data_IF_515238861589
#
_entry.id   IF_515238861589
#
_cell.length_a   1.000
_cell.length_b   1.000
_cell.length_c   1.000
_cell.angle_alpha   90.00
_cell.angle_beta   90.00
_cell.angle_gamma   90.00
#
_symmetry.space_group_name_H-M   'P 1'
#
loop_
_entity.id
_entity.type
_entity.pdbx_description
1 polymer ?
#
# COMPACT_ATOMS: atom_id res chain seq x y z
N UNK A 1 -17.70 -1.83 7.69
CA UNK A 1 -16.20 -1.68 8.07
C UNK A 1 -15.93 -0.02 8.31
N UNK A 2 -15.95 0.50 9.17
CA UNK A 2 -15.40 2.26 9.37
C UNK A 2 -14.37 1.80 9.11
N UNK A 3 -13.40 3.04 8.40
CA UNK A 3 -11.81 2.89 8.40
C UNK A 3 -11.07 4.28 8.79
N UNK A 4 -10.43 3.99 9.62
CA UNK A 4 -10.28 5.97 10.16
C UNK A 4 -9.10 5.96 9.57
N UNK A 5 -8.14 7.39 9.43
CA UNK A 5 -7.37 7.83 8.07
C UNK A 5 -6.42 9.07 8.84
N UNK A 6 -4.96 8.51 9.00
CA UNK A 6 -4.14 9.21 9.97
C UNK A 6 -3.44 9.62 8.71
N UNK A 7 -2.88 11.03 8.84
CA UNK A 7 -2.17 11.57 7.28
C UNK A 7 -1.06 12.22 8.42
N UNK A 8 0.52 12.33 8.00
CA UNK A 8 1.30 12.75 8.34
C UNK A 8 2.25 13.31 7.04
N UNK A 9 3.36 14.47 7.51
CA UNK A 9 4.25 14.98 6.55
C UNK A 9 5.01 14.02 5.72
N UNK A 10 5.82 13.32 7.26
CA UNK A 10 6.91 12.49 7.20
C UNK A 10 6.77 11.39 8.14
N UNK A 11 7.08 10.23 7.96
CA UNK A 11 7.48 8.74 8.58
C UNK A 11 8.56 8.45 8.55
N UNK A 12 9.19 7.81 9.63
CA UNK A 12 10.14 6.57 8.97
C UNK A 12 10.03 5.81 7.83
N UNK A 13 8.62 5.03 8.26
CA UNK A 13 7.74 4.03 7.37
C UNK A 13 6.40 3.77 8.17
N UNK A 14 5.64 4.22 7.21
CA UNK A 14 3.79 3.82 7.64
C UNK A 14 3.73 2.64 7.88
N UNK A 15 4.47 1.50 7.50
CA UNK A 15 4.01 0.04 7.92
C UNK A 15 4.56 0.53 9.62
N UNK A 16 6.00 1.22 9.76
CA UNK A 16 6.72 0.95 11.08
C UNK A 16 5.67 2.05 11.98
N UNK A 17 4.75 3.24 11.39
CA UNK A 17 4.12 3.53 12.16
C UNK A 17 2.59 2.88 12.21
N UNK A 18 2.09 1.76 11.86
CA UNK A 18 1.11 0.87 11.94
C UNK A 18 1.82 0.23 13.34
N UNK A 19 2.43 -0.84 13.06
CA UNK A 19 3.36 -1.18 14.36
C UNK A 19 2.97 -0.68 15.87
N UNK A 20 3.70 0.78 15.41
CA UNK A 20 3.53 1.25 16.98
C UNK A 20 2.24 1.58 17.14
N UNK A 21 1.40 1.90 16.24
CA UNK A 21 -0.29 2.43 16.96
C UNK A 21 -0.56 1.06 17.43
N UNK A 22 -0.31 -0.62 17.18
CA UNK A 22 -0.76 -1.47 17.52
C UNK A 22 -0.61 -1.29 18.82
N UNK A 23 0.70 -1.08 19.18
CA UNK A 23 1.44 -1.43 20.21
C UNK A 23 0.75 -0.44 21.26
N UNK A 24 0.67 0.65 20.84
CA UNK A 24 -0.42 1.50 22.28
C UNK A 24 -1.95 1.42 21.93
N UNK A 25 -2.59 0.11 21.52
CA UNK A 25 -3.84 -0.46 21.68
C UNK A 25 -4.55 0.24 20.95
N UNK A 26 -4.26 0.72 19.37
CA UNK A 26 -4.84 1.33 18.37
C UNK A 26 -5.89 0.12 17.79
N UNK A 27 -6.94 -0.47 17.91
CA UNK A 27 -7.37 -1.45 17.92
C UNK A 27 -8.44 -1.38 16.22
N UNK A 28 -8.74 0.14 15.63
CA UNK A 28 -9.98 -0.02 15.13
C UNK A 28 -8.64 -0.20 13.36
N UNK A 29 -9.72 -0.15 12.74
CA UNK A 29 -9.36 -0.44 11.21
C UNK A 29 -8.67 0.77 10.95
N UNK A 30 -7.66 1.16 9.99
CA UNK A 30 -6.36 2.45 10.32
C UNK A 30 -6.20 2.61 9.43
N UNK A 31 -5.60 3.41 8.19
CA UNK A 31 -4.84 3.99 6.91
C UNK A 31 -4.01 4.73 7.22
N UNK A 32 -2.89 4.43 8.00
CA UNK A 32 -1.47 5.23 7.71
C UNK A 32 -1.22 6.23 6.55
N UNK A 33 -1.23 7.49 6.22
CA UNK A 33 -0.69 7.97 5.28
C UNK A 33 0.75 8.48 4.93
N UNK A 34 1.69 9.06 4.42
CA UNK A 34 2.60 9.94 4.68
C UNK A 34 3.08 10.61 2.74
N UNK A 35 3.17 11.93 3.01
CA UNK A 35 3.97 12.64 2.37
C UNK A 35 5.10 12.09 1.32
N UNK A 36 5.77 11.89 2.40
CA UNK A 36 7.40 11.02 2.04
C UNK A 36 7.58 9.98 3.39
N UNK A 37 8.60 8.60 3.05
CA UNK A 37 9.10 8.01 4.09
C UNK A 37 10.84 8.16 4.06
N UNK A 38 11.36 8.35 5.23
CA UNK A 38 12.65 8.05 5.57
C UNK A 38 13.26 7.18 5.49
N UNK A 39 12.53 6.21 5.88
CA UNK A 39 13.21 4.41 5.54
C UNK A 39 11.85 3.41 5.18
N UNK A 40 11.38 4.08 4.10
CA UNK A 40 10.53 2.84 3.69
C UNK A 40 10.83 2.03 3.28
N UNK A 41 10.27 0.79 3.73
CA UNK A 41 10.16 -0.82 3.67
C UNK A 41 9.79 -1.27 2.39
N UNK A 42 10.76 -2.55 1.60
CA UNK A 42 9.84 -3.49 0.74
C UNK A 42 10.35 -4.80 1.40
N UNK A 43 10.10 -5.88 0.14
CA UNK A 43 10.28 -7.16 0.97
C UNK A 43 11.46 -7.82 1.15
N UNK A 44 11.90 -8.20 1.71
CA UNK A 44 13.18 -8.74 1.56
C UNK A 44 14.07 -7.90 2.18
N UNK A 45 13.86 -7.01 3.12
CA UNK A 45 14.96 -5.99 3.45
C UNK A 45 15.07 -4.93 2.81
N UNK A 46 14.60 -5.29 1.34
CA UNK A 46 14.57 -4.02 0.01
C UNK A 46 13.99 -2.06 0.48
N UNK A 47 15.06 -1.25 -0.03
CA UNK A 47 14.72 -0.22 0.35
C UNK A 47 13.21 0.44 -0.87
N UNK A 48 12.49 1.18 -0.17
CA UNK A 48 11.19 1.68 -0.66
C UNK A 48 11.54 2.98 -1.06
N UNK A 49 12.08 3.59 -2.37
CA UNK A 49 11.94 4.63 -2.52
C UNK A 49 10.94 5.56 -2.59
N UNK A 50 10.80 6.50 -1.10
CA UNK A 50 9.55 7.41 -1.00
C UNK A 50 9.53 8.32 -0.68
N UNK A 51 9.82 9.70 -2.22
CA UNK A 51 9.89 11.15 -2.61
C UNK A 51 8.82 11.69 -2.67
N UNK A 52 8.65 12.79 -2.16
CA UNK A 52 7.33 13.57 -2.26
C UNK A 52 6.60 13.62 -3.92
N UNK A 53 5.02 13.11 -4.00
CA UNK A 53 4.80 13.02 -5.08
C UNK A 53 3.83 11.50 -5.07
N UNK A 54 4.59 10.70 -4.83
CA UNK A 54 3.90 8.93 -5.04
C UNK A 54 3.01 8.94 -3.96
N UNK A 55 2.25 7.89 -3.64
CA UNK A 55 1.47 7.53 -2.51
C UNK A 55 1.87 6.79 -2.07
N UNK A 56 1.90 7.13 -0.65
CA UNK A 56 2.31 5.37 0.48
C UNK A 56 1.46 5.70 1.47
N UNK A 57 1.08 4.50 1.77
CA UNK A 57 -0.08 4.05 2.84
C UNK A 57 0.19 2.81 3.59
N UNK A 58 -0.42 2.45 4.79
CA UNK A 58 -0.71 1.17 5.16
C UNK A 58 -1.94 1.23 6.20
N UNK A 59 -2.14 0.10 5.48
CA UNK A 59 -4.09 -0.49 6.34
C UNK A 59 -3.48 -1.30 7.27
N UNK A 60 -3.70 -1.34 8.02
CA UNK A 60 -4.09 -2.23 9.04
C UNK A 60 -5.36 -2.65 10.04
N UNK A 61 -5.73 -4.00 10.59
CA UNK A 61 -6.78 -4.11 11.03
C UNK A 61 -6.18 -5.78 12.27
N UNK A 62 -7.39 -5.80 12.72
CA UNK A 62 -6.97 -7.22 13.58
C UNK A 62 -7.92 -8.21 12.56
N UNK A 63 -7.19 -9.37 12.71
CA UNK A 63 -7.42 -10.74 12.03
C UNK A 63 -8.62 -11.21 12.46
N UNK A 64 -9.79 -11.79 12.32
CA UNK A 64 -10.53 -12.53 12.77
C UNK A 64 -10.05 -14.31 12.46
N UNK A 65 -9.51 -14.80 13.29
CA UNK A 65 -8.42 -16.16 13.32
C UNK A 65 -9.01 -17.35 12.11
N UNK A 66 -10.75 -16.96 12.28
CA UNK A 66 -11.41 -18.27 11.55
C UNK A 66 -11.43 -18.40 10.46
N UNK A 67 -11.37 -17.16 9.35
CA UNK A 67 -11.76 -16.78 8.13
C UNK A 67 -11.21 -16.78 7.12
N UNK A 68 -9.66 -16.63 7.07
CA UNK A 68 -8.83 -16.52 6.04
C UNK A 68 -7.29 -16.60 6.45
N UNK A 69 -6.66 -17.32 5.43
CA UNK A 69 -5.21 -17.53 5.54
C UNK A 69 -4.16 -16.25 5.11
N UNK A 70 -3.40 -15.76 5.70
CA UNK A 70 -2.20 -14.94 5.67
C UNK A 70 -2.06 -14.67 4.24
N UNK A 71 -1.53 -15.96 3.31
CA UNK A 71 -1.62 -15.85 1.84
C UNK A 71 -2.15 -15.91 0.79
N UNK A 72 -3.24 -16.05 1.71
CA UNK A 72 -4.92 -15.66 0.87
C UNK A 72 -5.18 -14.11 0.89
N UNK A 73 -4.17 -12.86 1.59
CA UNK A 73 -4.85 -11.79 1.73
C UNK A 73 -3.75 -11.50 1.07
N UNK A 74 -2.64 -11.87 0.62
CA UNK A 74 -1.50 -11.39 -0.27
C UNK A 74 -2.21 -11.27 -1.63
N UNK A 75 -2.82 -12.31 -2.35
CA UNK A 75 -3.51 -12.77 -3.39
C UNK A 75 -4.70 -11.92 -3.66
N UNK A 76 -5.37 -11.47 -2.65
CA UNK A 76 -6.29 -10.61 -2.65
C UNK A 76 -6.01 -9.13 -2.49
N UNK A 77 -5.10 -8.12 -1.71
CA UNK A 77 -4.55 -7.62 -1.75
C UNK A 77 -4.09 -6.89 -3.16
N UNK A 78 -3.09 -7.66 -3.67
CA UNK A 78 -2.59 -7.03 -5.17
C UNK A 78 -3.88 -7.15 -5.92
N UNK A 79 -5.20 -7.90 -5.51
CA UNK A 79 -5.87 -8.08 -7.05
C UNK A 79 -7.15 -7.27 -6.77
N UNK A 80 -7.29 -6.36 -5.05
CA UNK A 80 -7.89 -5.17 -5.02
C UNK A 80 -7.49 -4.14 -5.78
N UNK A 81 -6.20 -3.83 -5.27
CA UNK A 81 -5.23 -2.79 -5.95
C UNK A 81 -5.34 -2.77 -7.52
N UNK A 82 -4.75 -3.94 -7.86
CA UNK A 82 -4.87 -4.28 -9.32
C UNK A 82 -6.01 -3.30 -9.78
N UNK A 83 -6.87 -3.80 -9.55
CA UNK A 83 -8.63 -3.49 -9.92
C UNK A 83 -9.11 -2.08 -9.54
N UNK A 84 -8.76 -1.55 -8.86
CA UNK A 84 -8.70 -0.31 -8.57
C UNK A 84 -8.07 0.58 -9.52
N UNK A 85 -6.64 0.45 -9.86
CA UNK A 85 -5.72 1.16 -10.31
C UNK A 85 -6.56 1.33 -12.12
N UNK A 86 -6.62 -0.44 -12.38
CA UNK A 86 -6.83 -0.53 -14.00
C UNK A 86 -8.13 0.11 -13.95
N UNK A 87 -9.01 0.01 -12.97
CA UNK A 87 -10.97 0.69 -13.24
C UNK A 87 -10.39 2.07 -13.60
N UNK A 88 -9.80 2.91 -12.66
CA UNK A 88 -9.86 4.02 -12.43
C UNK A 88 -8.98 5.21 -13.48
N UNK A 89 -8.22 4.26 -13.84
CA UNK A 89 -6.95 4.95 -15.10
C UNK A 89 -7.36 4.37 -16.54
N UNK A 90 -8.52 3.35 -16.58
CA UNK A 90 -8.84 2.54 -17.69
C UNK A 90 -7.44 1.76 -18.84
N UNK A 91 -6.57 1.41 -17.92
CA UNK A 91 -5.63 0.87 -17.99
C UNK A 91 -5.47 -0.71 -17.67
N UNK A 92 -4.37 -1.29 -18.63
CA UNK A 92 -4.20 -3.06 -18.26
C UNK A 92 -3.04 -3.10 -17.37
N UNK A 93 -3.64 -3.45 -16.14
CA UNK A 93 -2.33 -3.75 -14.86
C UNK A 93 -2.01 -5.03 -14.60
N UNK A 94 -1.00 -5.63 -14.24
CA UNK A 94 -0.48 -6.88 -14.67
C UNK A 94 -0.37 -7.38 -13.30
N UNK A 95 -0.07 -8.26 -12.40
CA UNK A 95 0.20 -8.63 -11.30
C UNK A 95 1.89 -9.49 -11.71
N UNK A 96 2.76 -9.25 -10.59
CA UNK A 96 3.88 -9.59 -10.71
C UNK A 96 3.69 -10.18 -9.28
N UNK A 97 3.68 -11.90 -9.10
CA UNK A 97 3.70 -12.25 -7.60
C UNK A 97 5.09 -12.19 -7.13
N UNK A 98 4.68 -12.18 -6.17
CA UNK A 98 3.41 -12.41 -5.51
C UNK A 98 3.04 -10.86 -4.95
N UNK A 99 3.62 -9.77 -5.15
CA UNK A 99 3.08 -8.34 -4.46
C UNK A 99 3.75 -6.61 -4.86
N UNK A 100 3.86 -7.29 -6.50
CA UNK A 100 4.03 -5.90 -7.28
C UNK A 100 2.78 -5.94 -8.39
N UNK A 101 2.59 -4.58 -8.60
CA UNK A 101 1.96 -4.21 -9.87
C UNK A 101 2.83 -3.42 -11.46
N UNK A 102 2.51 -4.17 -12.35
CA UNK A 102 3.04 -3.78 -13.34
C UNK A 102 2.23 -3.40 -14.22
N UNK A 103 2.89 -2.42 -15.18
CA UNK A 103 2.17 -1.36 -16.55
C UNK A 103 3.07 -1.80 -17.30
N UNK A 104 3.38 -2.98 -18.75
CA UNK A 104 4.42 -2.67 -19.54
C UNK A 104 5.36 -3.16 -19.06
N UNK A 105 5.62 -4.12 -18.32
CA UNK A 105 6.44 -4.74 -17.87
C UNK A 105 7.08 -3.73 -16.68
N UNK A 106 7.15 -2.55 -16.32
CA UNK A 106 7.88 -1.62 -15.67
C UNK A 106 6.75 -1.48 -14.47
N UNK A 107 7.36 -1.78 -12.73
CA UNK A 107 7.05 -1.77 -12.20
C UNK A 107 6.45 0.05 -11.56
N UNK A 108 5.35 -0.35 -10.79
CA UNK A 108 4.33 1.09 -10.42
C UNK A 108 3.74 0.91 -8.92
N UNK A 109 3.58 -0.27 -8.94
CA UNK A 109 3.47 -0.62 -6.88
C UNK A 109 4.48 -1.62 -6.57
N UNK A 110 3.86 -1.73 -5.47
CA UNK A 110 4.51 -2.44 -4.24
C UNK A 110 3.78 -2.77 -3.16
N UNK A 111 3.92 -3.90 -2.89
CA UNK A 111 3.08 -4.29 -1.54
C UNK A 111 4.04 -5.08 -0.66
N UNK A 112 4.06 -4.80 0.84
CA UNK A 112 4.50 -5.14 1.69
C UNK A 112 3.54 -5.65 2.67
N UNK A 113 3.22 -6.41 2.69
CA UNK A 113 2.50 -7.69 4.01
C UNK A 113 3.26 -8.54 5.51
N UNK A 114 2.71 -7.68 6.03
CA UNK A 114 2.95 -8.06 7.65
C UNK A 114 2.01 -8.25 8.68
N UNK A 115 2.20 -9.48 9.63
CA UNK A 115 1.23 -9.89 10.61
C UNK A 115 2.13 -9.17 12.12
N UNK A 116 1.43 -9.20 13.44
CA UNK A 116 1.68 -8.92 14.52
C UNK A 116 0.93 -10.02 15.33
N UNK A 117 1.70 -10.63 16.34
CA UNK A 117 0.45 -10.89 17.09
C UNK A 117 0.95 -9.73 18.19
N UNK A 118 -0.02 -9.29 19.01
CA UNK A 118 -0.08 -7.97 20.03
C UNK A 118 -1.02 -8.37 21.28
N UNK A 119 -0.86 -9.07 22.51
CA UNK A 119 -2.01 -10.01 23.19
C UNK A 119 -2.46 -11.08 22.80
N UNK A 120 -3.63 -10.97 23.06
CA UNK A 120 -4.18 -12.22 22.48
C UNK A 120 -4.56 -11.76 21.04
N UNK A 121 -4.47 -10.63 20.12
CA UNK A 121 -4.92 -10.63 18.97
C UNK A 121 -4.13 -10.11 18.09
N UNK A 122 -4.72 -10.81 16.77
CA UNK A 122 -3.32 -11.34 15.36
C UNK A 122 -3.62 -9.47 14.33
N UNK A 123 -3.11 -8.94 14.16
CA UNK A 123 -3.09 -8.16 13.14
C UNK A 123 -2.25 -8.26 11.66
N UNK A 124 -3.01 -7.86 10.95
CA UNK A 124 -2.85 -7.54 8.97
C UNK A 124 -1.80 -6.17 9.09
N UNK A 125 -1.15 -6.10 8.58
CA UNK A 125 -0.39 -5.06 8.37
C UNK A 125 -0.26 -4.94 6.60
N UNK A 126 -0.80 -3.92 5.98
CA UNK A 126 -0.94 -4.06 4.39
C UNK A 126 0.23 -2.53 3.91
N UNK A 127 1.11 -2.65 3.62
CA UNK A 127 1.75 -1.16 3.10
C UNK A 127 2.17 -1.26 1.32
N UNK A 128 1.50 -0.01 1.34
CA UNK A 128 1.24 -0.16 -0.38
C UNK A 128 2.36 1.31 -0.59
N UNK A 129 3.33 0.87 -1.36
CA UNK A 129 3.57 2.31 -2.34
C UNK A 129 3.44 2.07 -4.10
N UNK A 130 2.81 3.38 -4.06
CA UNK A 130 2.29 3.66 -5.76
C UNK A 130 3.02 4.80 -6.34
N UNK A 131 3.89 4.34 -7.64
CA UNK A 131 4.52 5.16 -8.10
C UNK A 131 3.26 5.80 -8.67
N UNK A 132 3.02 7.12 -8.36
CA UNK A 132 1.43 7.85 -8.93
C UNK A 132 2.17 8.89 -9.86
N UNK A 133 2.93 9.85 -9.67
CA UNK A 133 3.35 11.07 -10.29
C UNK A 133 5.06 11.36 -10.29
N UNK A 134 5.73 10.56 -9.68
CA UNK A 134 7.50 10.51 -9.71
C UNK A 134 7.86 8.82 -10.47
N UNK A 135 8.46 8.63 -11.49
CA UNK A 135 9.26 7.11 -11.45
C UNK A 135 10.51 7.21 -10.48
N UNK A 136 10.96 6.75 -9.68
CA UNK A 136 11.64 6.43 -9.01
C UNK A 136 13.32 6.05 -9.42
N UNK A 137 13.14 5.68 -10.47
CA UNK A 137 14.20 5.70 -11.71
C UNK A 137 15.18 4.58 -10.69
N UNK A 138 14.86 3.06 -10.86
CA UNK A 138 15.84 2.97 -9.64
C UNK A 138 16.86 1.70 -10.74
N UNK A 139 17.99 1.75 -10.33
CA UNK A 139 18.89 1.07 -11.77
C UNK A 139 18.72 -0.84 -11.33
N UNK A 140 17.99 -1.11 -10.51
CA UNK A 140 18.18 -2.85 -10.43
C UNK A 140 16.68 -3.20 -10.71
N UNK A 141 15.67 -2.43 -11.35
CA UNK A 141 14.49 -2.93 -11.83
C UNK A 141 13.64 -1.85 -12.35
N UNK A 142 13.29 -2.01 -13.38
CA UNK A 142 12.02 -1.05 -14.45
C UNK A 142 11.51 -0.65 -13.77
N UNK A 143 11.16 0.81 -13.40
CA UNK A 143 10.28 1.16 -13.46
C UNK A 143 9.00 2.55 -13.91
N UNK A 144 7.97 2.86 -13.67
CA UNK A 144 7.14 3.68 -13.99
C UNK A 144 6.52 4.33 -12.84
N UNK A 145 5.48 5.72 -13.54
CA UNK A 145 4.96 6.17 -12.69
C UNK A 145 3.18 6.22 -13.46
N UNK A 146 2.58 6.27 -12.98
CA UNK A 146 0.76 6.64 -13.33
C UNK A 146 0.78 8.05 -14.28
N UNK A 147 1.42 9.05 -13.62
CA UNK A 147 1.54 9.94 -14.25
C UNK A 147 2.10 9.98 -15.99
N UNK A 148 2.57 9.34 -16.18
CA UNK A 148 3.75 9.20 -17.59
C UNK A 148 2.76 7.96 -18.13
N UNK A 149 1.97 7.02 -17.68
CA UNK A 149 1.03 6.72 -18.55
C UNK A 149 -0.49 6.93 -19.16
N UNK A 150 -0.56 7.71 -18.22
CA UNK A 150 -1.91 8.91 -18.35
C UNK A 150 -2.09 10.30 -19.01
N UNK A 151 -0.56 10.47 -18.86
CA UNK A 151 0.07 11.66 -19.15
C UNK A 151 -0.66 13.40 -18.24
N UNK A 152 -1.51 12.87 -17.49
CA UNK A 152 -1.81 13.51 -16.16
C UNK A 152 -1.02 13.43 -14.77
N UNK A 153 -1.03 14.58 -14.60
CA UNK A 153 -0.83 14.72 -12.66
C UNK A 153 -2.10 13.53 -11.87
N UNK A 154 -1.54 12.57 -11.05
CA UNK A 154 -3.00 11.96 -10.03
C UNK A 154 -3.01 12.77 -8.78
N UNK A 155 -4.42 12.92 -8.44
CA UNK A 155 -4.30 13.53 -6.94
C UNK A 155 -4.59 12.42 -5.87
N UNK A 156 -3.65 12.52 -5.31
CA UNK A 156 -3.14 11.20 -4.18
C UNK A 156 -4.53 11.07 -3.15
N UNK A 157 -4.78 12.33 -2.89
CA UNK A 157 -5.89 12.21 -1.85
C UNK A 157 -7.23 11.76 -2.60
N UNK A 158 -7.59 12.01 -3.75
CA UNK A 158 -9.01 11.41 -4.77
C UNK A 158 -8.29 9.79 -4.82
N UNK A 159 -7.50 9.65 -4.89
CA UNK A 159 -6.89 7.70 -5.50
C UNK A 159 -7.18 6.94 -4.58
N UNK A 160 -6.32 7.50 -2.65
CA UNK A 160 -6.57 7.03 -1.21
C UNK A 160 -7.93 6.79 -1.13
N UNK A 161 -8.75 8.35 -1.15
CA UNK A 161 -9.97 7.83 -0.75
C UNK A 161 -10.67 6.92 -1.86
N UNK A 162 -10.67 6.64 -2.84
CA UNK A 162 -10.98 5.45 -3.45
C UNK A 162 -10.84 4.32 -3.13
N UNK A 163 -9.59 3.98 -2.74
CA UNK A 163 -9.02 2.62 -2.55
C UNK A 163 -9.49 2.46 -1.12
N UNK A 164 -9.75 3.53 0.07
CA UNK A 164 -10.49 3.45 0.89
C UNK A 164 -12.08 2.85 1.25
N UNK A 165 -12.65 3.53 0.15
CA UNK A 165 -13.89 3.47 -0.30
C UNK A 165 -14.28 1.59 -0.25
N UNK A 166 -12.98 1.26 -1.28
CA UNK A 166 -13.04 -0.15 -2.20
C UNK A 166 -12.63 -1.41 -0.66
N UNK A 167 -12.26 -0.77 -0.01
CA UNK A 167 -11.42 -1.79 1.21
C UNK A 167 -12.35 -1.79 2.04
N UNK A 168 -13.34 -1.30 2.10
CA UNK A 168 -14.69 -1.28 3.27
C UNK A 168 -15.45 -2.55 2.90
N UNK A 169 -15.10 -3.09 2.20
CA UNK A 169 -16.03 -4.20 1.73
C UNK A 169 -15.17 -5.75 2.09
N UNK A 170 -13.96 -5.53 2.72
CA UNK A 170 -13.55 -6.20 3.36
C UNK A 170 -13.45 -7.22 4.41
#
# INVERSE_FOLDING_TARGET
>A
MKIKLLKFKSVKSTNDTALRLIKIKYSKPTIVTSLKQTKGRGTMGKKWISKKGNLFFTIFFELNQKKINFKHFAILNAYLIRRIISKEFKRKIKIKWPNDLLFSKKKICGILQETIIYGKKKFLIVGMGINTNLDPNIKSFSSTCLKYIINRNIDNNKLLYTIKKNMKNF
#
